data_IF_699545473756
#
_entry.id   IF_699545473756
#
_cell.length_a   1.000
_cell.length_b   1.000
_cell.length_c   1.000
_cell.angle_alpha   90.00
_cell.angle_beta   90.00
_cell.angle_gamma   90.00
#
_symmetry.space_group_name_H-M   'P 1'
#
loop_
_entity.id
_entity.type
_entity.pdbx_description
1 polymer ?
#
# COMPACT_ATOMS: atom_id res chain seq x y z
N UNK A 1 9.54 -50.52 -18.07
CA UNK A 1 9.18 -49.36 -19.18
C UNK A 1 9.48 -48.53 -17.23
N UNK A 2 10.45 -48.02 -17.70
CA UNK A 2 11.45 -47.18 -16.49
C UNK A 2 10.63 -44.99 -16.56
N UNK A 3 9.74 -45.48 -15.85
CA UNK A 3 8.51 -43.72 -14.99
C UNK A 3 9.97 -43.14 -14.55
N UNK A 4 10.27 -42.23 -15.25
CA UNK A 4 11.08 -41.13 -14.37
C UNK A 4 10.26 -40.12 -14.10
N UNK A 5 9.88 -40.39 -12.90
CA UNK A 5 8.96 -39.18 -11.66
C UNK A 5 9.94 -37.66 -11.50
N UNK A 6 9.63 -36.74 -12.55
CA UNK A 6 10.15 -35.32 -12.71
C UNK A 6 9.44 -34.72 -11.66
N UNK A 7 10.01 -34.70 -10.69
CA UNK A 7 9.63 -33.58 -9.39
C UNK A 7 9.27 -32.25 -9.79
N UNK A 8 8.38 -31.55 -10.29
CA UNK A 8 7.87 -30.05 -10.66
C UNK A 8 8.51 -29.83 -9.25
N UNK A 9 9.63 -28.91 -8.75
CA UNK A 9 9.31 -27.93 -7.76
C UNK A 9 8.79 -26.82 -7.74
N UNK A 10 7.66 -26.65 -7.35
CA UNK A 10 6.73 -25.35 -7.56
C UNK A 10 7.22 -24.68 -6.61
N UNK A 11 8.37 -23.55 -6.81
CA UNK A 11 8.82 -22.68 -6.06
C UNK A 11 7.25 -21.23 -5.71
N UNK A 12 6.26 -21.28 -5.23
CA UNK A 12 5.45 -20.75 -4.49
C UNK A 12 6.91 -19.25 -4.31
N UNK A 13 7.44 -18.55 -5.02
CA UNK A 13 8.00 -17.20 -4.80
C UNK A 13 6.68 -16.34 -4.45
N UNK A 14 6.76 -16.51 -2.48
CA UNK A 14 5.94 -15.73 -1.49
C UNK A 14 6.39 -14.36 -1.65
N UNK A 15 5.69 -13.67 -2.00
CA UNK A 15 5.31 -12.27 -2.46
C UNK A 15 6.22 -11.75 -1.65
N UNK A 16 7.72 -11.41 -1.47
CA UNK A 16 8.72 -11.12 -0.16
C UNK A 16 8.45 -10.00 0.31
N UNK A 17 7.57 -8.91 -0.43
CA UNK A 17 7.47 -8.06 0.38
C UNK A 17 5.87 -7.63 -0.48
N UNK A 18 4.71 -7.63 0.74
CA UNK A 18 3.54 -7.12 0.35
C UNK A 18 2.72 -5.93 1.00
N UNK A 19 2.07 -5.22 0.33
CA UNK A 19 2.18 -3.88 1.12
C UNK A 19 0.48 -3.41 0.92
N UNK A 20 -0.19 -3.27 2.15
CA UNK A 20 -1.43 -3.90 2.18
C UNK A 20 -2.10 -1.91 2.50
N UNK A 21 -2.69 -1.43 1.65
CA UNK A 21 -3.52 -0.23 1.68
C UNK A 21 -4.75 -0.16 1.95
N UNK A 22 -5.60 0.97 2.92
CA UNK A 22 -6.22 1.26 2.86
C UNK A 22 -7.07 2.55 3.32
N UNK A 23 -7.23 3.17 2.12
CA UNK A 23 -7.60 4.69 1.95
C UNK A 23 -8.99 5.37 2.70
N UNK A 24 -8.79 6.50 3.05
CA UNK A 24 -10.01 7.12 2.98
C UNK A 24 -10.02 8.34 2.23
N UNK A 25 -11.38 8.74 2.04
CA UNK A 25 -11.17 9.86 0.66
C UNK A 25 -11.90 10.62 1.37
N UNK A 26 -11.33 11.97 1.06
CA UNK A 26 -12.51 13.39 0.70
C UNK A 26 -13.92 13.02 0.58
N UNK A 27 -15.07 13.55 1.14
CA UNK A 27 -16.59 13.80 0.74
C UNK A 27 -16.60 14.76 -0.22
N UNK A 28 -17.70 14.61 -0.84
CA UNK A 28 -18.47 15.11 -2.01
C UNK A 28 -17.20 15.42 -3.33
N UNK A 29 -17.78 15.51 -4.16
CA UNK A 29 -17.45 15.58 -5.99
C UNK A 29 -16.16 16.43 -5.81
N UNK A 30 -15.01 15.75 -6.81
CA UNK A 30 -14.00 16.74 -7.54
C UNK A 30 -14.54 17.50 -8.54
N UNK A 31 -13.99 18.34 -8.98
CA UNK A 31 -14.30 19.12 -10.07
C UNK A 31 -14.37 18.70 -11.62
N UNK A 32 -13.68 17.71 -11.50
CA UNK A 32 -14.23 16.59 -12.62
C UNK A 32 -15.45 15.50 -12.92
N UNK A 33 -16.12 16.46 -11.89
CA UNK A 33 -17.76 15.74 -11.63
C UNK A 33 -17.54 14.56 -11.47
N UNK A 34 -16.70 14.04 -10.67
CA UNK A 34 -16.48 12.46 -10.30
C UNK A 34 -16.16 12.17 -8.40
N UNK A 35 -16.71 11.58 -7.43
CA UNK A 35 -16.95 11.59 -6.39
C UNK A 35 -15.31 11.30 -5.82
N UNK A 36 -14.33 12.07 -4.92
CA UNK A 36 -13.02 12.01 -4.33
C UNK A 36 -13.63 10.43 -3.90
N UNK A 37 -14.33 9.17 -3.77
CA UNK A 37 -14.00 8.55 -3.57
C UNK A 37 -13.94 7.42 -4.67
N UNK A 38 -14.12 7.48 -5.89
CA UNK A 38 -14.29 6.85 -7.44
C UNK A 38 -12.36 7.20 -7.08
N UNK A 39 -12.14 8.40 -7.22
CA UNK A 39 -11.05 8.78 -7.82
C UNK A 39 -9.83 7.91 -6.49
N UNK A 40 -9.87 8.48 -5.11
CA UNK A 40 -8.95 7.82 -4.22
C UNK A 40 -8.35 6.12 -4.54
N UNK A 41 -9.86 5.80 -4.62
CA UNK A 41 -9.66 4.34 -4.88
C UNK A 41 -9.51 3.88 -6.15
N UNK A 42 -9.42 4.17 -6.89
CA UNK A 42 -8.83 4.26 -8.74
C UNK A 42 -7.10 3.18 -8.42
N UNK A 43 -6.86 3.61 -7.84
CA UNK A 43 -5.20 3.03 -7.12
C UNK A 43 -5.58 1.35 -6.64
N UNK A 44 -6.68 1.21 -6.18
CA UNK A 44 -6.88 -0.29 -5.93
C UNK A 44 -8.16 -1.00 -6.29
N UNK A 45 -8.38 -1.10 -7.82
CA UNK A 45 -9.71 -0.73 -9.01
C UNK A 45 -10.83 -0.44 -8.79
N UNK A 46 -10.65 0.63 -7.89
CA UNK A 46 -12.05 0.87 -6.81
C UNK A 46 -12.86 0.88 -5.85
N UNK A 47 -11.86 -0.57 -5.11
CA UNK A 47 -11.65 -0.91 -3.53
C UNK A 47 -11.31 0.52 -2.72
N UNK A 48 -11.93 0.39 -1.55
CA UNK A 48 -11.02 1.37 -0.46
C UNK A 48 -9.81 0.67 -0.01
N UNK A 49 -9.72 -0.55 -0.29
CA UNK A 49 -8.27 -1.29 0.33
C UNK A 49 -7.87 -2.25 -0.86
N UNK A 50 -6.59 -2.62 -0.93
CA UNK A 50 -5.67 -3.61 -1.69
C UNK A 50 -4.91 -3.93 -1.09
N UNK A 51 -3.92 -5.47 -1.28
CA UNK A 51 -2.46 -5.40 -1.26
C UNK A 51 -2.08 -5.13 -3.03
N UNK A 52 -0.58 -4.85 -2.71
CA UNK A 52 -0.12 -4.60 -4.13
C UNK A 52 1.30 -5.59 -3.24
N UNK A 53 1.99 -6.80 -4.05
CA UNK A 53 3.56 -6.94 -3.94
C UNK A 53 4.40 -5.51 -4.67
N UNK A 54 5.56 -5.41 -3.39
CA UNK A 54 6.21 -4.48 -4.72
C UNK A 54 7.86 -5.85 -4.49
N UNK A 55 8.58 -4.90 -5.09
CA UNK A 55 10.10 -5.81 -5.56
C UNK A 55 11.12 -5.25 -4.22
N UNK A 56 11.37 -5.96 -3.61
CA UNK A 56 12.32 -5.77 -2.25
C UNK A 56 13.14 -7.08 -2.02
N UNK A 57 14.19 -7.03 -1.93
CA UNK A 57 15.41 -7.99 -1.36
C UNK A 57 15.93 -8.05 -0.49
N UNK A 58 15.36 -6.96 0.83
CA UNK A 58 15.43 -7.44 2.14
C UNK A 58 14.29 -6.23 2.80
N UNK A 59 14.78 -7.00 4.20
CA UNK A 59 13.09 -6.26 5.08
C UNK A 59 13.41 -4.66 4.95
N UNK A 60 14.42 -4.24 4.69
CA UNK A 60 14.46 -2.60 4.88
C UNK A 60 13.95 -2.04 3.94
N UNK A 61 14.18 -2.41 2.62
CA UNK A 61 13.72 -1.94 1.68
C UNK A 61 12.45 -2.62 1.18
N UNK A 62 11.68 -3.29 1.72
CA UNK A 62 10.59 -3.71 2.21
C UNK A 62 9.66 -2.35 3.39
N UNK A 63 10.47 -2.06 4.04
CA UNK A 63 9.73 -1.24 4.84
C UNK A 63 9.85 0.35 4.42
N UNK A 64 11.45 0.42 3.48
CA UNK A 64 11.13 2.31 3.14
C UNK A 64 10.23 1.68 1.50
N UNK A 65 9.32 1.25 0.73
CA UNK A 65 8.35 0.55 0.06
C UNK A 65 7.07 0.73 1.21
N UNK A 66 7.39 0.42 1.98
CA UNK A 66 5.72 0.80 2.88
C UNK A 66 5.95 2.00 3.24
N UNK A 67 6.85 2.89 3.83
CA UNK A 67 7.03 4.42 4.05
C UNK A 67 6.45 4.97 2.64
N UNK A 68 7.38 5.08 1.31
CA UNK A 68 7.18 5.55 0.15
C UNK A 68 5.48 5.44 -0.06
N UNK A 69 5.00 4.29 0.07
CA UNK A 69 3.63 3.94 -0.44
C UNK A 69 2.98 5.13 0.36
N UNK A 70 2.88 6.25 1.50
CA UNK A 70 2.05 7.12 2.31
C UNK A 70 2.32 8.11 1.32
N UNK A 71 3.48 8.73 0.35
CA UNK A 71 2.89 9.86 -0.35
C UNK A 71 1.88 9.76 -1.24
N UNK A 72 1.17 11.25 -1.01
CA UNK A 72 0.20 11.65 -1.76
C UNK A 72 0.43 12.94 -2.49
N UNK A 73 -0.05 12.98 -3.61
CA UNK A 73 0.04 13.97 -4.33
C UNK A 73 -1.69 14.50 -4.44
N UNK A 74 -2.69 13.76 -4.22
CA UNK A 74 -4.24 14.30 -4.50
C UNK A 74 -4.88 14.40 -3.33
N UNK A 75 -4.26 15.92 -2.54
CA UNK A 75 -4.22 16.39 -1.22
C UNK A 75 -5.76 16.49 -0.81
N UNK A 76 -6.71 16.98 -2.15
CA UNK A 76 -7.93 17.17 -2.18
C UNK A 76 -9.06 16.19 -2.18
N UNK A 77 -8.30 14.98 -2.71
CA UNK A 77 -9.08 13.84 -3.09
C UNK A 77 -9.13 12.72 -1.62
N UNK A 78 -7.53 12.59 -1.06
CA UNK A 78 -7.34 11.64 0.01
C UNK A 78 -7.30 12.21 1.01
N UNK A 79 -7.93 12.11 1.87
CA UNK A 79 -7.78 12.23 3.51
C UNK A 79 -7.36 11.56 4.36
N UNK A 80 -7.16 10.35 4.30
CA UNK A 80 -6.17 9.39 4.96
C UNK A 80 -5.43 8.14 4.06
N UNK A 81 -4.43 7.90 4.41
CA UNK A 81 -4.20 6.45 4.14
C UNK A 81 -3.60 5.41 5.68
N UNK A 82 -4.17 4.52 5.69
CA UNK A 82 -3.09 2.87 6.50
C UNK A 82 -2.52 2.58 5.65
N UNK A 83 -1.12 2.27 6.03
CA UNK A 83 0.23 1.11 5.50
C UNK A 83 0.60 0.58 6.10
N UNK A 84 0.00 -0.52 5.98
CA UNK A 84 0.68 -2.13 6.59
C UNK A 84 1.45 -2.76 5.57
N UNK A 85 2.27 -3.56 6.17
CA UNK A 85 3.36 -4.13 4.95
C UNK A 85 3.57 -5.68 5.78
N UNK A 86 3.65 -6.80 5.41
CA UNK A 86 4.25 -8.03 5.55
C UNK A 86 5.70 -8.54 4.85
N UNK A 87 6.67 -9.20 5.85
CA UNK A 87 8.16 -9.19 4.71
C UNK A 87 8.02 -10.80 5.06
N UNK A 88 8.13 -12.17 4.04
CA UNK A 88 8.18 -13.07 3.85
C UNK A 88 6.93 -13.54 4.64
N UNK A 89 5.86 -13.10 4.32
CA UNK A 89 4.76 -13.73 4.69
C UNK A 89 4.58 -12.81 6.30
N UNK A 90 5.59 -12.40 7.55
CA UNK A 90 5.87 -12.11 8.15
C UNK A 90 5.01 -10.15 8.64
N UNK A 91 4.37 -9.65 9.61
CA UNK A 91 3.83 -8.33 9.96
C UNK A 91 4.87 -7.77 10.01
N UNK A 92 5.63 -6.51 9.23
CA UNK A 92 6.71 -5.60 10.02
C UNK A 92 6.17 -4.41 10.03
N UNK A 93 6.76 -3.41 10.95
CA UNK A 93 7.01 -2.30 11.26
C UNK A 93 7.65 -1.32 10.76
N UNK A 94 7.53 -0.20 10.89
CA UNK A 94 8.66 1.35 10.85
C UNK A 94 9.67 1.10 11.31
N UNK A 95 10.71 1.49 11.30
CA UNK A 95 11.46 1.87 12.20
C UNK A 95 11.34 2.57 13.23
N UNK A 96 10.32 3.02 13.62
CA UNK A 96 9.94 3.73 15.02
C UNK A 96 8.83 2.83 15.51
N UNK A 97 8.82 1.52 14.89
CA UNK A 97 7.80 0.37 15.64
C UNK A 97 5.75 0.70 15.30
N UNK A 98 6.05 1.25 14.63
CA UNK A 98 4.63 1.20 13.67
C UNK A 98 3.91 0.38 12.77
N UNK A 99 2.80 0.18 12.99
CA UNK A 99 2.12 -0.92 12.07
C UNK A 99 1.68 0.00 10.86
N UNK A 100 1.27 0.95 11.32
CA UNK A 100 0.69 1.86 10.32
C UNK A 100 2.11 2.75 10.10
N UNK A 101 2.91 2.84 8.78
CA UNK A 101 3.88 3.39 8.24
C UNK A 101 3.79 4.42 7.95
N UNK A 102 2.31 4.87 7.69
CA UNK A 102 1.42 6.57 7.28
C UNK A 102 1.91 7.75 8.84
N UNK A 103 1.99 6.56 10.12
CA UNK A 103 1.96 7.42 11.25
C UNK A 103 3.12 8.35 11.16
N UNK A 104 4.00 7.71 11.43
CA UNK A 104 5.46 8.82 11.01
C UNK A 104 5.80 9.24 9.99
N UNK A 105 5.19 9.06 8.83
CA UNK A 105 5.68 9.67 7.57
C UNK A 105 5.94 11.39 7.83
N UNK A 106 6.81 12.19 7.98
CA UNK A 106 7.46 13.48 7.52
C UNK A 106 6.34 14.01 7.08
N UNK A 107 5.71 14.29 5.92
CA UNK A 107 4.80 15.05 5.33
C UNK A 107 3.23 14.74 5.66
N UNK A 108 3.04 13.80 6.26
CA UNK A 108 1.28 13.33 6.60
C UNK A 108 0.90 14.55 6.75
N UNK A 109 1.09 16.01 7.78
CA UNK A 109 0.12 16.74 8.34
C UNK A 109 -0.26 17.74 7.03
N UNK A 110 1.17 17.68 6.18
CA UNK A 110 0.92 18.50 4.44
C UNK A 110 0.15 17.91 3.26
N UNK A 111 0.43 16.73 3.44
CA UNK A 111 -0.04 16.16 1.47
C UNK A 111 -1.78 15.37 2.19
N UNK A 112 -2.09 15.17 3.67
CA UNK A 112 -3.69 14.52 3.60
C UNK A 112 -4.40 15.27 4.30
N UNK A 113 -5.20 14.92 4.15
CA UNK A 113 -6.94 15.92 4.31
C UNK A 113 -7.16 17.35 4.22
N UNK A 114 -6.38 17.66 2.90
CA UNK A 114 -6.89 18.88 2.31
C UNK A 114 -7.84 18.62 1.70
N UNK A 115 -8.77 18.23 2.18
CA UNK A 115 -10.33 17.82 1.67
C UNK A 115 -11.47 19.48 1.12
N UNK A 116 -11.02 20.48 1.66
CA UNK A 116 -11.73 21.52 1.12
C UNK A 116 -11.09 22.51 0.78
N UNK A 117 -10.13 22.46 -0.23
CA UNK A 117 -9.45 23.35 -1.22
C UNK A 117 -10.12 23.13 -2.61
#
# INVERSE_FOLDING_TARGET
MKFIIIALTFSMAWAECSIHYNRTACDGLHRSGKTNAEMSYKKCKGKKECTKTKAATSLSQCQEAAMNSCKNRRFDITKSKVITATWKGSEIKSKEGNKDFCLTYKNRATEFNQCSQ
#
